data_IF_819294070208
#
_entry.id   IF_819294070208
#
_cell.length_a   1.000
_cell.length_b   1.000
_cell.length_c   1.000
_cell.angle_alpha   90.00
_cell.angle_beta   90.00
_cell.angle_gamma   90.00
#
_symmetry.space_group_name_H-M   'P 1'
#
loop_
_entity.id
_entity.type
_entity.pdbx_description
1 polymer ?
#
# COMPACT_ATOMS: atom_id res chain seq x y z
N UNK A 1 24.48 4.16 -37.97
CA UNK A 1 25.07 3.10 -36.90
C UNK A 1 25.46 3.59 -35.37
N UNK A 2 24.59 2.49 -34.72
CA UNK A 2 24.92 3.07 -33.05
C UNK A 2 25.20 1.99 -32.50
N UNK A 3 26.55 2.20 -32.37
CA UNK A 3 27.76 1.32 -31.49
C UNK A 3 26.96 0.56 -29.91
N UNK A 4 26.36 -0.28 -29.80
CA UNK A 4 25.48 -1.01 -28.45
C UNK A 4 26.95 -1.61 -28.15
N UNK A 5 27.66 -0.76 -27.07
CA UNK A 5 28.04 -1.29 -26.16
C UNK A 5 28.04 -3.18 -25.21
N UNK A 6 28.27 -3.81 -25.62
CA UNK A 6 28.03 -5.00 -24.61
C UNK A 6 28.33 -4.78 -23.13
N UNK A 7 27.21 -5.54 -22.44
CA UNK A 7 27.44 -5.22 -21.27
C UNK A 7 29.17 -5.98 -20.61
N UNK A 8 29.81 -7.27 -21.13
CA UNK A 8 31.19 -7.59 -20.94
C UNK A 8 32.00 -6.42 -20.90
N UNK A 9 31.91 -5.55 -21.88
CA UNK A 9 33.01 -4.52 -22.14
C UNK A 9 32.85 -3.25 -21.06
N UNK A 10 31.36 -3.18 -20.58
CA UNK A 10 31.11 -1.83 -19.20
C UNK A 10 32.17 -2.68 -18.09
N UNK A 11 32.18 -4.01 -17.72
CA UNK A 11 32.69 -4.81 -16.88
C UNK A 11 34.21 -4.60 -16.85
N UNK A 12 34.51 -5.38 -17.84
CA UNK A 12 36.18 -4.66 -18.47
C UNK A 12 36.69 -3.81 -18.06
N UNK A 13 36.19 -2.54 -18.17
CA UNK A 13 36.87 -1.21 -18.29
C UNK A 13 37.06 -0.88 -16.44
N UNK A 14 36.17 -1.77 -15.18
CA UNK A 14 35.66 -1.52 -14.54
C UNK A 14 37.03 -1.85 -13.24
N UNK A 15 37.81 -2.51 -13.76
CA UNK A 15 38.16 -3.70 -12.88
C UNK A 15 40.06 -2.83 -13.23
N UNK A 16 40.65 -1.99 -14.18
CA UNK A 16 41.64 -1.73 -14.45
C UNK A 16 42.12 -0.64 -13.54
N UNK A 17 41.44 0.59 -12.70
CA UNK A 17 40.58 1.62 -11.70
C UNK A 17 41.18 0.94 -9.99
N UNK A 18 41.78 -0.13 -9.62
CA UNK A 18 42.18 -0.70 -8.80
C UNK A 18 43.64 -0.98 -8.41
N UNK A 19 44.08 -0.93 -9.11
CA UNK A 19 45.55 -1.68 -9.33
C UNK A 19 46.81 -0.81 -9.52
N UNK A 20 47.28 0.20 -9.08
CA UNK A 20 48.21 0.76 -8.85
C UNK A 20 49.17 1.82 -7.93
N UNK A 21 48.47 1.86 -6.83
CA UNK A 21 49.46 2.51 -5.93
C UNK A 21 50.03 1.98 -4.95
N UNK A 22 51.34 1.58 -5.31
CA UNK A 22 52.60 1.32 -4.70
C UNK A 22 53.94 1.38 -5.35
N UNK A 23 54.79 2.53 -4.59
CA UNK A 23 56.21 2.58 -4.79
C UNK A 23 56.36 3.77 -4.45
N UNK A 24 56.84 4.53 -3.54
CA UNK A 24 58.05 5.50 -3.39
C UNK A 24 58.21 6.58 -3.45
N UNK A 25 58.68 7.91 -2.77
CA UNK A 25 58.93 8.95 -3.15
C UNK A 25 59.13 9.34 -1.54
N UNK A 26 59.93 9.53 -0.44
CA UNK A 26 60.03 10.46 0.51
C UNK A 26 60.34 11.49 0.25
N UNK A 27 59.68 12.13 0.35
CA UNK A 27 60.06 13.88 0.71
C UNK A 27 58.40 14.75 1.17
N UNK A 28 59.39 15.04 2.49
CA UNK A 28 58.08 15.64 3.35
C UNK A 28 57.54 17.00 2.80
N UNK A 29 56.21 16.96 2.66
CA UNK A 29 55.48 18.25 2.88
C UNK A 29 54.75 17.63 3.92
N UNK A 30 54.62 18.51 4.92
CA UNK A 30 53.99 18.84 6.23
C UNK A 30 52.38 19.15 5.68
N UNK A 31 51.94 18.13 5.56
CA UNK A 31 50.28 18.55 5.08
C UNK A 31 49.76 18.72 6.03
N UNK A 32 49.20 20.26 6.85
CA UNK A 32 48.25 20.79 7.74
C UNK A 32 47.16 19.88 7.88
N UNK A 33 47.11 19.11 8.74
CA UNK A 33 46.29 18.09 9.15
C UNK A 33 45.10 18.82 9.78
N UNK A 34 44.59 20.42 9.76
CA UNK A 34 43.82 21.80 10.48
C UNK A 34 42.49 21.45 9.52
N UNK A 35 42.09 20.36 8.68
CA UNK A 35 40.87 21.28 7.94
C UNK A 35 40.12 19.81 7.38
N UNK A 36 40.34 18.54 8.06
CA UNK A 36 39.33 17.74 7.38
C UNK A 36 37.85 17.44 8.51
N UNK A 37 37.77 18.43 9.25
CA UNK A 37 36.45 18.28 9.93
C UNK A 37 35.04 18.37 9.99
N UNK A 38 35.56 18.81 8.67
CA UNK A 38 33.99 19.90 7.64
C UNK A 38 33.47 19.16 6.76
N UNK A 39 34.34 17.81 6.01
CA UNK A 39 33.67 17.26 5.35
C UNK A 39 33.85 15.74 5.74
N UNK A 40 33.22 15.26 6.80
CA UNK A 40 32.87 14.22 7.61
C UNK A 40 31.50 13.92 7.20
N UNK A 41 31.24 12.61 6.36
CA UNK A 41 30.02 12.31 5.98
C UNK A 41 29.56 11.52 7.52
N UNK A 42 28.41 11.93 7.71
CA UNK A 42 27.92 11.65 9.02
C UNK A 42 27.48 9.87 9.10
N UNK A 43 27.70 9.80 10.19
CA UNK A 43 27.88 8.28 10.68
C UNK A 43 25.77 7.98 10.13
N UNK A 44 25.81 6.73 9.50
CA UNK A 44 24.72 6.40 9.29
C UNK A 44 24.26 6.11 10.31
N UNK A 45 22.82 5.99 10.89
CA UNK A 45 22.22 5.65 12.04
C UNK A 45 22.10 4.20 11.67
N UNK A 46 21.86 3.71 12.91
CA UNK A 46 21.11 2.06 12.64
C UNK A 46 19.80 2.13 11.92
N UNK A 47 19.34 1.22 11.74
CA UNK A 47 18.52 0.75 10.72
C UNK A 47 17.57 0.09 11.77
N UNK A 48 16.50 0.51 11.90
CA UNK A 48 15.33 1.02 11.02
C UNK A 48 15.63 2.75 11.38
N UNK A 49 15.60 3.21 10.66
CA UNK A 49 16.20 4.75 10.44
C UNK A 49 15.20 5.52 11.04
N UNK A 50 15.41 6.61 12.03
CA UNK A 50 14.24 7.52 13.03
C UNK A 50 13.62 8.45 12.34
N UNK A 51 12.36 8.51 12.57
CA UNK A 51 11.18 8.79 12.49
C UNK A 51 10.67 10.66 12.69
N UNK A 52 9.87 10.80 12.09
CA UNK A 52 9.40 12.56 12.80
C UNK A 52 7.63 12.21 12.72
N UNK A 53 7.08 13.40 13.31
CA UNK A 53 5.85 13.39 13.72
C UNK A 53 5.82 13.81 11.83
N UNK A 54 4.46 13.55 10.96
CA UNK A 54 3.93 13.91 9.86
C UNK A 54 2.67 15.01 10.14
N UNK A 55 3.23 16.10 8.91
CA UNK A 55 2.07 17.23 8.50
C UNK A 55 1.28 16.59 7.60
N UNK A 56 -0.14 15.98 7.89
CA UNK A 56 -0.73 15.43 7.06
C UNK A 56 -1.44 15.94 5.67
N UNK A 57 -1.73 17.42 6.07
CA UNK A 57 -2.07 18.03 5.28
C UNK A 57 -0.88 18.68 4.34
N UNK A 58 -0.14 18.77 4.58
CA UNK A 58 1.38 18.89 4.12
C UNK A 58 1.38 17.51 3.16
N UNK A 59 1.52 16.57 3.96
CA UNK A 59 2.15 15.08 3.30
C UNK A 59 0.94 15.03 1.86
N UNK A 60 -0.33 15.09 2.09
CA UNK A 60 -1.29 15.06 0.95
C UNK A 60 -1.37 16.30 -0.30
N UNK A 61 -0.93 17.62 0.07
CA UNK A 61 -0.66 18.30 -0.89
C UNK A 61 0.13 18.21 -1.51
N UNK A 62 1.60 17.96 -0.69
CA UNK A 62 2.91 17.35 -1.61
C UNK A 62 2.84 16.21 -2.35
N UNK A 63 2.08 15.34 -2.00
CA UNK A 63 1.55 14.04 -2.67
C UNK A 63 1.25 14.51 -4.07
N UNK A 64 -0.36 14.99 -4.17
CA UNK A 64 -0.80 15.55 -5.19
C UNK A 64 -0.08 16.37 -6.13
N UNK A 65 0.92 17.26 -5.77
CA UNK A 65 1.70 18.21 -6.43
C UNK A 65 2.85 17.42 -7.07
N UNK A 66 3.61 16.44 -6.24
CA UNK A 66 4.31 15.64 -6.97
C UNK A 66 4.01 14.88 -7.90
N UNK A 67 2.93 13.96 -7.74
CA UNK A 67 2.33 13.45 -8.72
C UNK A 67 2.56 14.04 -10.61
N UNK A 68 2.11 15.39 -10.69
CA UNK A 68 2.24 16.31 -11.54
C UNK A 68 3.77 16.35 -11.95
N UNK A 69 4.85 16.41 -11.17
CA UNK A 69 5.93 16.79 -11.26
C UNK A 69 6.60 15.35 -11.77
N UNK A 70 6.01 14.24 -11.59
CA UNK A 70 7.23 13.24 -11.94
C UNK A 70 6.90 11.58 -11.32
N UNK A 71 5.18 11.93 -11.32
CA UNK A 71 4.20 10.53 -11.37
C UNK A 71 4.19 10.48 -9.90
N UNK A 72 2.82 8.85 -9.94
CA UNK A 72 2.47 9.08 -8.70
C UNK A 72 3.37 8.72 -7.40
N UNK A 73 4.48 7.44 -7.87
CA UNK A 73 5.29 6.73 -6.71
C UNK A 73 6.27 7.85 -6.38
N UNK A 74 6.65 8.72 -7.13
CA UNK A 74 7.49 9.95 -6.48
C UNK A 74 6.64 10.36 -5.74
N UNK A 75 5.74 11.19 -6.26
CA UNK A 75 4.96 12.42 -5.57
C UNK A 75 4.57 11.60 -3.75
N UNK A 76 3.91 10.68 -3.87
CA UNK A 76 4.20 10.08 -2.18
C UNK A 76 4.81 9.92 -1.47
N UNK A 77 6.46 9.29 -2.33
CA UNK A 77 7.67 9.50 -1.47
C UNK A 77 8.45 10.54 -1.25
N UNK A 78 8.05 11.46 -2.08
CA UNK A 78 8.68 12.87 -1.73
C UNK A 78 7.75 13.63 -0.91
N UNK A 79 6.45 13.53 -0.82
CA UNK A 79 5.99 14.19 0.32
C UNK A 79 6.14 13.53 1.66
N UNK A 80 6.93 12.29 2.03
CA UNK A 80 7.19 11.62 3.46
C UNK A 80 8.35 11.97 3.44
N UNK A 81 9.51 11.54 2.38
CA UNK A 81 11.11 12.06 2.06
C UNK A 81 11.10 13.43 2.80
N UNK A 82 11.02 14.16 1.90
CA UNK A 82 11.12 15.95 2.38
C UNK A 82 10.66 16.16 3.71
N UNK A 83 9.39 15.79 4.74
CA UNK A 83 9.29 15.78 5.87
C UNK A 83 10.36 15.24 6.50
N UNK A 84 10.55 13.94 6.61
CA UNK A 84 11.81 13.96 7.16
C UNK A 84 13.15 14.05 6.82
N UNK A 85 13.69 14.85 6.02
CA UNK A 85 14.90 15.15 5.31
C UNK A 85 14.94 16.66 6.55
N UNK A 86 13.69 17.38 6.39
CA UNK A 86 13.76 18.59 6.98
C UNK A 86 13.30 18.86 8.96
N UNK A 87 13.05 17.28 9.25
CA UNK A 87 12.92 16.98 10.88
C UNK A 87 13.94 16.19 11.60
N UNK A 88 14.13 15.34 10.61
CA UNK A 88 15.10 14.22 10.61
C UNK A 88 16.40 14.55 10.53
N UNK A 89 16.58 14.85 8.94
CA UNK A 89 18.37 15.50 8.28
C UNK A 89 18.35 14.15 7.67
N UNK A 90 19.95 13.78 8.00
CA UNK A 90 20.47 11.95 7.54
C UNK A 90 19.46 11.43 7.80
N UNK A 91 19.41 10.21 6.92
CA UNK A 91 20.36 9.98 6.24
C UNK A 91 18.87 10.57 4.95
N UNK A 92 17.81 11.11 5.12
CA UNK A 92 16.82 10.97 4.41
C UNK A 92 17.33 12.67 3.45
N UNK A 93 17.77 13.64 4.12
CA UNK A 93 18.85 14.72 2.97
C UNK A 93 19.46 14.21 2.02
N UNK A 94 19.79 12.85 1.97
CA UNK A 94 20.54 12.44 0.77
C UNK A 94 20.02 11.34 -0.03
N UNK A 95 18.49 11.10 0.17
CA UNK A 95 17.73 9.82 -0.38
C UNK A 95 16.87 10.78 -1.60
N UNK A 96 17.47 10.76 -2.81
CA UNK A 96 16.80 11.17 -4.23
C UNK A 96 15.18 10.54 -3.93
N UNK A 97 13.97 11.30 -4.21
CA UNK A 97 13.15 10.97 -4.48
C UNK A 97 12.44 10.82 -5.64
N UNK A 98 13.69 11.29 -6.58
CA UNK A 98 13.85 10.84 -8.07
C UNK A 98 14.02 9.29 -8.43
N UNK A 99 14.36 8.53 -7.45
CA UNK A 99 14.34 7.19 -7.12
C UNK A 99 13.25 6.28 -7.29
N UNK A 100 12.50 6.84 -7.10
CA UNK A 100 10.73 6.60 -7.21
C UNK A 100 10.06 6.63 -8.51
N UNK A 101 10.81 7.73 -8.72
CA UNK A 101 9.60 8.18 -10.37
C UNK A 101 9.56 7.19 -11.24
N UNK A 102 10.35 5.88 -11.06
CA UNK A 102 10.41 4.70 -12.13
C UNK A 102 8.36 3.93 -11.90
N UNK A 103 8.58 3.89 -10.54
CA UNK A 103 6.97 3.28 -10.34
C UNK A 103 5.34 3.73 -10.75
N UNK A 104 5.84 5.01 -11.63
CA UNK A 104 4.85 5.45 -12.07
C UNK A 104 3.68 4.52 -13.29
N UNK A 105 2.46 4.64 -13.16
CA UNK A 105 1.65 3.36 -13.93
C UNK A 105 2.06 2.56 -13.99
N UNK A 106 2.30 2.04 -11.92
CA UNK A 106 1.93 0.80 -11.69
C UNK A 106 3.40 -0.17 -12.27
N UNK A 107 4.56 0.58 -11.96
CA UNK A 107 5.83 0.40 -12.71
C UNK A 107 5.86 0.00 -14.23
N UNK A 108 5.13 0.58 -15.34
CA UNK A 108 5.04 0.23 -16.48
C UNK A 108 4.62 -0.84 -17.05
N UNK A 109 3.65 -1.28 -16.24
CA UNK A 109 3.33 -2.83 -16.19
C UNK A 109 2.22 -3.18 -15.69
N UNK A 110 1.02 -1.98 -15.69
CA UNK A 110 -0.03 -1.92 -14.73
C UNK A 110 -0.23 -2.59 -13.23
N UNK A 111 0.99 -3.20 -13.03
CA UNK A 111 1.25 -3.75 -11.47
C UNK A 111 0.51 -3.18 -10.15
N UNK A 112 1.35 -2.93 -9.57
CA UNK A 112 1.21 -2.31 -7.98
C UNK A 112 0.97 -0.31 -8.00
N UNK A 113 -0.04 -0.26 -7.73
CA UNK A 113 0.04 1.04 -8.18
C UNK A 113 0.99 1.89 -7.19
N UNK A 114 1.64 3.24 -8.38
CA UNK A 114 2.94 3.47 -8.14
C UNK A 114 2.72 4.39 -6.79
N UNK A 115 1.45 5.07 -6.48
CA UNK A 115 1.04 5.64 -4.68
C UNK A 115 1.59 5.00 -3.98
N UNK A 116 1.41 3.72 -3.75
CA UNK A 116 1.12 2.84 -3.10
C UNK A 116 2.94 2.27 -2.95
N UNK A 117 3.26 1.88 -3.98
CA UNK A 117 4.72 1.63 -4.33
C UNK A 117 5.88 2.96 -3.56
N UNK A 118 5.14 4.18 -3.67
CA UNK A 118 6.04 5.38 -2.83
C UNK A 118 5.94 5.08 -1.28
N UNK A 119 4.49 4.90 -0.81
CA UNK A 119 4.84 4.48 0.62
C UNK A 119 5.09 3.36 1.08
N UNK A 120 5.25 1.92 0.65
CA UNK A 120 6.08 1.10 0.89
C UNK A 120 7.35 1.35 0.79
N UNK A 121 8.10 1.98 -0.11
CA UNK A 121 9.77 2.43 0.10
C UNK A 121 9.74 3.40 1.10
N UNK A 122 9.15 3.84 1.59
CA UNK A 122 8.79 5.01 3.15
C UNK A 122 9.24 3.92 3.87
N UNK A 123 7.98 3.12 4.25
CA UNK A 123 7.48 2.14 5.50
C UNK A 123 9.14 0.94 5.56
N UNK A 124 9.69 1.22 4.15
CA UNK A 124 11.06 -0.02 4.58
C UNK A 124 12.01 0.67 4.95
N UNK A 125 11.87 2.29 5.10
CA UNK A 125 12.74 2.87 5.36
C UNK A 125 13.10 2.60 7.13
N UNK A 126 12.08 3.27 7.87
CA UNK A 126 11.43 3.47 9.09
C UNK A 126 11.18 2.47 9.65
N UNK A 127 10.58 0.87 9.28
CA UNK A 127 10.23 -0.27 9.64
C UNK A 127 10.95 -1.08 9.94
N UNK A 128 11.18 -2.39 10.78
CA UNK A 128 11.60 -3.41 10.28
C UNK A 128 10.77 -4.04 9.76
N UNK A 129 11.26 -5.12 9.31
CA UNK A 129 10.02 -6.11 7.87
C UNK A 129 9.20 -6.67 8.72
N UNK A 130 8.79 -6.82 9.98
CA UNK A 130 7.08 -7.05 10.34
C UNK A 130 6.25 -6.32 10.58
N UNK A 131 6.86 -5.08 11.00
CA UNK A 131 6.23 -3.54 11.18
C UNK A 131 5.45 -3.28 9.81
N UNK A 132 6.64 -3.30 8.73
CA UNK A 132 6.67 -2.57 7.61
C UNK A 132 5.48 -3.12 6.82
N UNK A 133 5.62 -5.09 6.99
CA UNK A 133 4.07 -5.89 6.54
C UNK A 133 3.37 -5.63 7.17
N UNK A 134 2.44 -5.50 8.52
CA UNK A 134 1.23 -5.09 9.22
C UNK A 134 1.04 -3.48 8.77
N UNK A 135 2.46 -2.96 8.31
CA UNK A 135 1.25 -1.08 8.47
C UNK A 135 1.23 -1.55 6.28
N UNK A 136 1.56 -2.15 5.81
CA UNK A 136 1.63 -2.53 4.27
C UNK A 136 -0.17 -3.11 4.25
N UNK A 137 -0.20 -3.83 4.98
CA UNK A 137 -1.78 -4.49 4.79
C UNK A 137 -2.65 -3.77 5.24
N UNK A 138 -2.74 -2.83 6.52
CA UNK A 138 -3.35 -1.61 6.97
C UNK A 138 -3.74 -0.79 5.12
N UNK A 139 -2.98 -0.41 4.73
CA UNK A 139 -2.66 0.54 3.85
C UNK A 139 -3.39 0.48 2.49
N UNK A 140 -3.37 -1.47 2.31
CA UNK A 140 -3.64 -1.79 1.27
C UNK A 140 -5.13 -1.78 1.28
N UNK A 141 -5.61 -2.72 2.92
CA UNK A 141 -6.95 -2.72 3.00
C UNK A 141 -7.64 -1.31 2.94
N UNK A 142 -6.85 -0.15 3.42
CA UNK A 142 -8.01 0.94 3.32
C UNK A 142 -7.97 1.15 1.69
N UNK A 143 -6.73 1.36 1.06
CA UNK A 143 -6.86 1.94 -0.68
C UNK A 143 -7.97 1.07 -1.31
N UNK A 144 -7.99 -0.73 -1.01
CA UNK A 144 -9.09 -1.24 -1.68
C UNK A 144 -10.55 -1.03 -1.19
N UNK A 145 -11.02 -0.39 -0.12
CA UNK A 145 -12.00 -0.43 0.09
C UNK A 145 -12.47 1.20 0.22
N UNK A 146 -11.99 2.38 0.32
CA UNK A 146 -12.06 3.68 0.07
C UNK A 146 -12.32 3.75 -1.51
N UNK A 147 -13.75 5.15 -1.15
CA UNK A 147 -13.97 5.56 -2.48
C UNK A 147 -12.54 7.08 -2.47
N UNK A 148 -11.90 6.20 -3.77
CA UNK A 148 -11.00 7.72 -4.27
C UNK A 148 -11.36 7.70 -5.52
N UNK A 149 -10.78 9.17 -5.47
CA UNK A 149 -10.02 10.00 -4.94
C UNK A 149 -10.44 11.18 -3.83
N UNK A 150 -10.22 11.06 -2.63
CA UNK A 150 -10.77 11.95 -1.90
C UNK A 150 -10.72 13.19 -2.11
N UNK A 151 -9.44 13.94 -1.76
CA UNK A 151 -8.74 14.87 -2.18
C UNK A 151 -8.60 15.22 -3.76
N UNK A 152 -9.56 16.24 -4.23
CA UNK A 152 -9.70 17.09 -5.25
C UNK A 152 -9.67 18.28 -5.45
N UNK A 153 -8.19 18.63 -5.65
CA UNK A 153 -8.17 20.45 -5.36
C UNK A 153 -9.05 20.82 -6.20
N UNK A 154 -8.74 20.43 -7.76
CA UNK A 154 -8.51 21.25 -8.99
C UNK A 154 -10.26 20.92 -9.42
N UNK A 155 -9.81 19.31 -10.42
CA UNK A 155 -10.79 18.75 -10.49
C UNK A 155 -11.36 17.24 -10.12
N UNK A 156 -12.58 17.71 -9.91
CA UNK A 156 -13.55 17.33 -9.19
C UNK A 156 -14.27 15.57 -10.04
N UNK A 157 -13.95 14.26 -9.71
CA UNK A 157 -14.53 13.20 -9.87
C UNK A 157 -16.24 13.20 -10.19
N UNK A 158 -17.11 12.94 -11.22
CA UNK A 158 -18.79 12.54 -10.81
C UNK A 158 -18.98 11.51 -10.23
N UNK A 159 -17.96 10.16 -10.41
CA UNK A 159 -18.06 9.63 -9.52
C UNK A 159 -16.58 8.80 -8.69
N UNK A 160 -16.63 8.39 -7.77
CA UNK A 160 -15.72 8.09 -6.76
C UNK A 160 -15.73 6.50 -7.11
N UNK A 161 -14.09 5.55 -6.68
CA UNK A 161 -15.00 3.83 -7.24
C UNK A 161 -13.83 3.44 -5.94
N UNK A 162 -14.47 3.13 -5.50
CA UNK A 162 -13.97 1.71 -4.53
C UNK A 162 -12.70 0.73 -5.68
N UNK A 163 -11.60 1.04 -5.69
CA UNK A 163 -10.69 -0.30 -6.32
C UNK A 163 -10.84 -1.23 -6.17
N UNK A 164 -11.38 -1.99 -5.06
CA UNK A 164 -10.90 -3.33 -4.97
C UNK A 164 -9.53 -4.39 -5.15
N UNK A 165 -8.78 -3.73 -5.88
CA UNK A 165 -7.48 -4.19 -5.86
C UNK A 165 -6.39 -2.87 -6.03
N UNK A 166 -5.09 -3.57 -5.49
CA UNK A 166 -4.00 -2.71 -5.42
C UNK A 166 -3.39 -2.39 -6.99
N UNK A 167 -3.28 -3.20 -7.82
CA UNK A 167 -2.91 -3.05 -9.12
C UNK A 167 -3.70 -1.64 -9.49
N UNK A 168 -2.78 -1.02 -10.36
CA UNK A 168 -2.76 0.52 -11.21
C UNK A 168 -3.58 0.14 -12.50
N UNK A 169 -3.90 -0.97 -13.04
CA UNK A 169 -4.46 -1.07 -14.36
C UNK A 169 -6.03 -1.34 -13.86
N UNK A 170 -6.22 -1.90 -12.44
CA UNK A 170 -7.77 -2.61 -11.86
C UNK A 170 -8.38 -1.09 -11.72
N UNK A 171 -7.72 -0.40 -11.28
CA UNK A 171 -7.99 0.61 -10.04
C UNK A 171 -8.16 2.13 -11.21
N UNK A 172 -7.54 2.60 -11.89
CA UNK A 172 -7.24 3.30 -13.67
C UNK A 172 -8.82 2.76 -14.29
N UNK A 173 -8.73 1.58 -14.93
CA UNK A 173 -9.83 1.40 -15.69
C UNK A 173 -11.34 1.53 -15.01
N UNK A 174 -11.57 1.09 -13.71
CA UNK A 174 -12.52 0.85 -12.78
C UNK A 174 -13.22 2.88 -12.85
N UNK A 175 -12.33 3.27 -12.52
CA UNK A 175 -12.27 4.55 -12.44
C UNK A 175 -12.86 5.32 -13.66
N UNK A 176 -12.27 5.02 -14.80
CA UNK A 176 -12.37 5.26 -16.00
C UNK A 176 -13.56 4.97 -16.56
N UNK A 177 -14.05 3.97 -16.82
CA UNK A 177 -15.40 3.08 -17.21
C UNK A 177 -16.29 4.27 -15.90
N UNK A 178 -16.74 3.66 -14.89
CA UNK A 178 -17.34 4.93 -14.09
C UNK A 178 -17.53 6.17 -14.45
N UNK A 179 -16.72 6.53 -15.01
CA UNK A 179 -16.71 8.57 -15.10
C UNK A 179 -16.74 8.48 -16.70
N UNK A 180 -16.79 7.25 -17.85
CA UNK A 180 -17.47 7.67 -19.18
C UNK A 180 -16.16 8.37 -19.84
N UNK A 181 -14.60 7.97 -19.45
CA UNK A 181 -13.58 8.37 -19.91
C UNK A 181 -12.93 6.96 -20.77
N UNK A 182 -12.67 7.52 -21.68
CA UNK A 182 -11.79 6.16 -22.93
C UNK A 182 -10.56 6.62 -23.33
N UNK A 183 -9.48 8.09 -23.12
CA UNK A 183 -8.45 7.96 -23.08
C UNK A 183 -7.31 8.00 -21.95
N UNK A 184 -6.39 7.67 -21.82
CA UNK A 184 -5.74 7.84 -20.64
C UNK A 184 -5.13 8.43 -20.35
N UNK A 185 -4.90 10.01 -21.60
CA UNK A 185 -4.78 11.54 -21.60
C UNK A 185 -5.93 12.30 -21.02
N UNK A 186 -6.67 11.82 -20.67
CA UNK A 186 -8.03 12.52 -20.28
C UNK A 186 -7.33 13.17 -18.68
N UNK A 187 -8.13 14.40 -18.71
CA UNK A 187 -7.36 15.31 -17.43
C UNK A 187 -7.64 14.93 -16.17
N UNK A 188 -8.86 14.49 -16.20
CA UNK A 188 -10.07 14.17 -15.03
C UNK A 188 -9.25 12.65 -14.65
N UNK A 189 -8.91 11.79 -15.43
CA UNK A 189 -7.59 10.48 -15.46
C UNK A 189 -6.99 11.02 -14.73
N UNK A 190 -5.81 11.81 -15.08
CA UNK A 190 -4.44 12.95 -14.37
C UNK A 190 -4.93 13.16 -13.06
N UNK A 191 -5.90 13.93 -12.72
CA UNK A 191 -6.25 14.27 -11.48
C UNK A 191 -6.46 13.15 -10.58
N UNK A 192 -7.95 12.27 -11.37
CA UNK A 192 -8.18 11.16 -9.97
C UNK A 192 -6.45 10.38 -9.73
N UNK A 193 -5.45 10.32 -10.47
CA UNK A 193 -4.47 9.78 -10.13
C UNK A 193 -3.63 10.62 -9.17
N UNK A 194 -3.74 12.41 -9.18
CA UNK A 194 -3.15 13.20 -8.35
C UNK A 194 -3.65 13.17 -6.90
N UNK A 195 -4.92 13.35 -7.04
CA UNK A 195 -6.18 13.10 -5.48
C UNK A 195 -5.80 11.68 -5.10
N UNK A 196 -5.12 10.39 -5.84
CA UNK A 196 -4.96 9.23 -4.97
C UNK A 196 -3.42 9.43 -4.33
N UNK A 197 -2.85 9.68 -5.41
CA UNK A 197 -1.28 10.33 -4.24
C UNK A 197 -1.57 11.32 -3.14
N UNK A 198 -1.89 12.58 -3.25
CA UNK A 198 -2.24 13.05 -1.94
C UNK A 198 -2.67 12.04 -0.77
N UNK A 199 -3.74 11.21 -1.49
CA UNK A 199 -4.95 10.95 -0.15
C UNK A 199 -3.57 9.41 0.22
N UNK A 200 -2.86 8.69 -0.69
CA UNK A 200 -2.07 7.74 0.05
C UNK A 200 -0.74 8.32 0.70
N UNK A 201 -0.54 9.79 0.24
CA UNK A 201 0.17 9.92 1.47
C UNK A 201 0.10 10.51 2.38
N UNK A 202 -1.10 11.13 2.51
CA UNK A 202 -1.74 11.27 4.03
C UNK A 202 -2.01 10.18 4.82
N UNK A 203 -2.71 8.61 3.94
CA UNK A 203 -2.95 7.74 5.07
C UNK A 203 -1.19 7.10 5.25
N UNK A 204 -0.21 7.42 4.63
CA UNK A 204 1.22 6.55 5.08
C UNK A 204 1.40 7.32 5.74
N UNK A 205 1.19 8.53 6.32
CA UNK A 205 1.94 9.32 6.89
C UNK A 205 1.11 9.76 8.14
N UNK A 206 -0.35 9.21 8.33
CA UNK A 206 -1.41 8.94 9.48
C UNK A 206 -0.79 7.62 9.89
N UNK A 207 -0.82 6.46 9.34
CA UNK A 207 -0.08 4.95 9.78
C UNK A 207 1.15 5.17 10.82
N UNK A 208 1.90 6.23 10.17
CA UNK A 208 3.54 6.34 10.51
C UNK A 208 3.38 6.97 11.93
N UNK A 209 2.61 7.81 11.77
CA UNK A 209 2.01 9.16 13.46
C UNK A 209 1.50 8.10 14.24
N UNK A 210 0.99 7.25 13.68
CA UNK A 210 -0.41 6.58 15.12
C UNK A 210 0.65 5.44 14.75
N UNK A 211 1.83 4.21 14.20
CA UNK A 211 2.69 3.22 14.94
C UNK A 211 4.06 4.28 15.41
N UNK A 212 4.59 5.34 15.54
CA UNK A 212 5.33 5.98 16.48
C UNK A 212 4.83 6.50 17.42
N UNK A 213 3.28 6.67 17.82
CA UNK A 213 2.96 6.93 19.18
C UNK A 213 2.54 8.88 18.93
N UNK A 214 2.61 9.44 17.86
CA UNK A 214 2.90 11.03 17.58
C UNK A 214 1.02 11.38 17.44
N UNK A 215 0.14 10.29 17.29
CA UNK A 215 -1.29 10.60 16.99
C UNK A 215 -2.02 9.32 17.51
N UNK A 216 -2.83 9.32 17.93
CA UNK A 216 -4.20 8.23 18.30
C UNK A 216 -4.49 7.44 17.52
N UNK A 217 -4.44 6.62 17.21
CA UNK A 217 -5.37 5.65 16.19
C UNK A 217 -6.61 6.67 15.78
N UNK A 218 -7.33 6.92 14.47
CA UNK A 218 -8.52 7.08 14.71
C UNK A 218 -9.47 6.33 15.05
N UNK A 219 -10.43 6.50 15.47
CA UNK A 219 -11.64 5.36 16.34
C UNK A 219 -11.78 5.06 14.75
N UNK A 220 -11.82 3.47 14.82
CA UNK A 220 -12.30 2.62 13.77
C UNK A 220 -13.31 3.14 13.49
N UNK A 221 -13.67 3.49 11.87
CA UNK A 221 -15.23 3.63 11.68
C UNK A 221 -16.11 2.58 12.40
N UNK A 222 -17.00 3.20 13.07
CA UNK A 222 -17.62 1.95 14.05
C UNK A 222 -18.73 1.66 12.63
N UNK A 223 -18.27 0.57 12.43
CA UNK A 223 -18.85 0.03 11.16
C UNK A 223 -20.13 0.13 11.33
N UNK A 224 -21.24 1.26 10.77
CA UNK A 224 -22.43 0.70 11.17
C UNK A 224 -23.06 -0.28 11.43
N UNK A 225 -23.28 -1.02 12.08
CA UNK A 225 -24.05 -2.63 12.09
C UNK A 225 -25.02 -2.30 11.38
N UNK A 226 -24.92 -2.95 10.45
CA UNK A 226 -26.18 -3.23 9.26
C UNK A 226 -27.34 -3.27 10.29
N UNK A 227 -27.93 -2.15 9.82
CA UNK A 227 -29.59 -2.29 10.35
C UNK A 227 -30.08 -3.98 10.06
N UNK A 228 -30.32 -4.53 11.14
CA UNK A 228 -30.56 -6.29 11.00
C UNK A 228 -31.93 -6.35 10.68
N UNK A 229 -32.66 -6.74 9.82
CA UNK A 229 -33.94 -7.14 10.23
C UNK A 229 -34.15 -8.59 11.42
N UNK A 230 -35.11 -8.64 11.48
CA UNK A 230 -35.20 -9.68 12.50
C UNK A 230 -35.13 -11.06 12.15
N UNK A 231 -34.84 -11.36 11.10
CA UNK A 231 -34.14 -12.70 10.88
C UNK A 231 -32.77 -12.84 9.94
N UNK A 232 -31.80 -11.88 10.30
CA UNK A 232 -30.73 -11.76 10.38
C UNK A 232 -29.94 -11.67 11.09
N UNK A 233 -28.66 -12.16 10.81
CA UNK A 233 -27.80 -12.58 11.70
C UNK A 233 -26.13 -12.53 11.40
N UNK A 234 -25.50 -11.73 12.04
CA UNK A 234 -24.01 -11.17 11.60
C UNK A 234 -22.96 -12.75 12.95
N UNK A 235 -22.25 -13.32 11.47
CA UNK A 235 -21.51 -13.99 12.42
C UNK A 235 -19.85 -13.77 11.69
N UNK A 236 -18.97 -14.13 12.89
CA UNK A 236 -17.37 -13.79 12.46
C UNK A 236 -16.89 -14.78 13.05
N UNK A 237 -15.73 -15.00 12.37
CA UNK A 237 -14.49 -15.70 12.53
C UNK A 237 -12.89 -16.07 12.15
N UNK A 238 -12.02 -16.49 12.51
CA UNK A 238 -10.47 -15.93 12.40
C UNK A 238 -10.24 -16.73 11.29
N UNK A 239 -9.70 -16.03 9.58
CA UNK A 239 -9.32 -16.64 8.33
C UNK A 239 -7.71 -16.74 8.57
N UNK A 240 -6.55 -16.74 7.60
CA UNK A 240 -5.91 -16.46 7.28
C UNK A 240 -5.22 -15.31 7.49
N UNK A 241 -5.74 -14.89 6.79
CA UNK A 241 -5.55 -13.02 6.53
C UNK A 241 -6.35 -11.87 7.65
N UNK A 242 -7.26 -12.46 8.71
CA UNK A 242 -7.81 -11.61 9.69
C UNK A 242 -9.26 -12.48 9.90
N UNK A 243 -10.45 -11.30 10.70
CA UNK A 243 -11.68 -11.62 10.70
C UNK A 243 -12.39 -11.68 9.12
N UNK A 244 -13.03 -13.14 8.85
CA UNK A 244 -14.03 -12.95 8.21
C UNK A 244 -15.46 -12.74 9.04
N UNK A 245 -16.34 -12.02 8.39
CA UNK A 245 -17.86 -11.25 9.31
C UNK A 245 -18.65 -11.78 7.50
N UNK A 246 -19.53 -12.28 8.15
CA UNK A 246 -20.86 -12.93 7.38
C UNK A 246 -22.22 -12.30 7.70
N UNK A 247 -23.39 -12.47 6.60
CA UNK A 247 -24.24 -11.73 7.46
C UNK A 247 -25.27 -12.93 6.88
N UNK A 248 -26.06 -13.48 7.56
CA UNK A 248 -26.98 -14.93 7.50
C UNK A 248 -28.55 -14.34 7.43
N UNK A 249 -28.91 -14.82 6.43
CA UNK A 249 -31.11 -14.25 6.57
C UNK A 249 -31.63 -15.91 6.65
N UNK A 250 -32.37 -15.97 7.52
CA UNK A 250 -32.65 -16.89 7.58
C UNK A 250 -34.35 -16.57 6.80
N UNK A 251 -34.74 -18.14 6.66
CA UNK A 251 -36.51 -18.21 6.20
C UNK A 251 -37.01 -19.00 6.78
N UNK A 252 -37.88 -19.13 7.93
CA UNK A 252 -37.98 -19.97 8.74
C UNK A 252 -36.50 -20.66 9.43
N UNK A 253 -36.77 -21.87 9.36
CA UNK A 253 -35.50 -22.95 10.13
C UNK A 253 -34.58 -23.41 8.60
N UNK A 254 -35.09 -22.37 7.82
CA UNK A 254 -33.89 -22.60 6.36
C UNK A 254 -32.89 -21.62 6.46
N UNK A 255 -31.94 -21.44 5.54
CA UNK A 255 -30.75 -20.56 5.59
C UNK A 255 -31.52 -20.38 4.13
N UNK A 256 -31.70 -18.87 3.75
CA UNK A 256 -31.98 -18.68 2.95
C UNK A 256 -30.91 -17.48 1.89
N UNK A 257 -29.99 -16.74 2.84
CA UNK A 257 -28.67 -16.21 2.33
C UNK A 257 -27.96 -16.57 2.87
N UNK A 258 -26.90 -16.04 2.56
CA UNK A 258 -25.30 -15.69 3.25
C UNK A 258 -24.66 -14.53 2.22
N UNK A 259 -24.41 -13.04 2.62
CA UNK A 259 -23.92 -12.18 2.71
C UNK A 259 -22.06 -12.06 3.34
N UNK A 260 -21.56 -12.05 2.39
CA UNK A 260 -19.50 -12.08 3.14
C UNK A 260 -19.80 -10.50 2.98
N UNK A 261 -20.13 -9.85 4.44
CA UNK A 261 -19.67 -8.75 4.63
C UNK A 261 -18.42 -7.79 4.89
N UNK A 262 -16.84 -8.55 5.38
CA UNK A 262 -15.81 -8.05 5.29
C UNK A 262 -14.91 -9.47 5.60
N UNK A 263 -14.03 -9.43 5.32
CA UNK A 263 -13.04 -10.25 4.97
C UNK A 263 -11.22 -10.11 4.70
N UNK A 264 -10.19 -10.47 5.65
CA UNK A 264 -9.23 -10.17 5.05
C UNK A 264 -8.35 -10.66 4.62
N UNK A 265 -8.86 -12.32 3.80
CA UNK A 265 -7.95 -12.97 3.52
C UNK A 265 -6.74 -12.41 2.11
N UNK A 266 -6.44 -13.22 1.77
CA UNK A 266 -5.23 -13.07 0.63
C UNK A 266 -6.29 -13.66 -0.72
N UNK A 267 -6.14 -12.13 -1.60
CA UNK A 267 -7.11 -11.97 -2.70
C UNK A 267 -6.12 -13.35 -3.63
N UNK A 268 -7.17 -13.72 -4.86
CA UNK A 268 -6.61 -14.09 -5.71
C UNK A 268 -6.55 -16.22 -5.25
N UNK A 269 -6.40 -16.13 -3.54
CA UNK A 269 -6.46 -17.40 -3.13
C UNK A 269 -7.89 -17.87 -2.32
N UNK A 270 -8.24 -16.89 -2.16
CA UNK A 270 -9.58 -16.79 -0.87
C UNK A 270 -10.90 -16.94 -2.22
N UNK A 271 -10.84 -16.50 -3.30
CA UNK A 271 -11.54 -15.72 -4.03
C UNK A 271 -12.24 -16.96 -4.47
N UNK A 272 -12.12 -18.13 -4.71
CA UNK A 272 -13.09 -19.31 -5.21
C UNK A 272 -13.77 -20.03 -4.11
N UNK A 273 -13.23 -19.61 -2.83
CA UNK A 273 -13.98 -20.02 -1.37
C UNK A 273 -15.00 -19.36 -1.06
N UNK A 274 -14.94 -18.11 -1.09
CA UNK A 274 -15.89 -16.79 -1.07
C UNK A 274 -16.80 -16.83 -1.89
N UNK A 275 -16.72 -16.87 -3.52
CA UNK A 275 -17.50 -17.52 -4.49
C UNK A 275 -18.06 -18.87 -4.45
N UNK A 276 -17.61 -19.85 -3.60
CA UNK A 276 -18.23 -21.24 -3.85
C UNK A 276 -19.03 -21.71 -2.38
N UNK A 277 -18.37 -21.30 -1.10
CA UNK A 277 -18.83 -22.01 0.15
C UNK A 277 -19.75 -21.34 0.52
N UNK A 278 -20.84 -19.96 0.52
CA UNK A 278 -21.61 -19.92 0.46
C UNK A 278 -23.04 -20.40 0.20
N UNK A 279 -22.53 -20.35 -1.21
CA UNK A 279 -23.88 -21.20 -2.38
C UNK A 279 -24.35 -22.82 -1.77
N UNK A 280 -22.68 -23.03 -1.16
CA UNK A 280 -22.98 -24.86 -1.11
C UNK A 280 -23.95 -25.25 0.38
N UNK A 281 -23.32 -24.05 1.12
CA UNK A 281 -24.13 -24.11 2.70
C UNK A 281 -25.64 -24.04 2.68
N UNK A 282 -26.20 -23.09 1.46
CA UNK A 282 -27.10 -22.91 1.31
C UNK A 282 -27.96 -24.30 0.39
N UNK A 283 -27.32 -24.61 -0.41
CA UNK A 283 -28.09 -26.22 -0.69
C UNK A 283 -27.92 -27.27 0.02
N UNK A 284 -26.86 -27.24 0.77
CA UNK A 284 -26.82 -28.14 1.84
C UNK A 284 -27.65 -28.27 3.26
N UNK A 285 -27.85 -26.61 3.16
CA UNK A 285 -28.20 -26.06 4.46
C UNK A 285 -27.75 -26.88 6.12
N UNK A 286 -26.42 -26.29 5.34
CA UNK A 286 -25.37 -27.27 6.49
C UNK A 286 -24.59 -26.42 6.58
N UNK A 287 -23.55 -26.43 7.59
CA UNK A 287 -22.27 -25.59 7.92
C UNK A 287 -21.25 -26.90 7.56
N UNK A 288 -21.55 -27.46 7.22
CA UNK A 288 -20.07 -28.98 6.60
C UNK A 288 -20.31 -29.45 5.41
N UNK A 289 -19.80 -28.53 4.55
CA UNK A 289 -19.62 -28.24 3.30
C UNK A 289 -18.21 -29.05 2.92
N UNK A 290 -18.16 -29.09 1.59
CA UNK A 290 -16.67 -29.34 1.40
C UNK A 290 -15.59 -28.06 1.18
N UNK A 291 -14.56 -28.51 1.78
CA UNK A 291 -13.40 -26.94 1.14
C UNK A 291 -13.41 -27.01 0.14
N UNK A 292 -12.83 -25.74 -1.26
CA UNK A 292 -12.34 -25.57 -1.93
C UNK A 292 -10.67 -25.89 -2.14
N UNK A 293 -9.83 -26.25 -2.95
CA UNK A 293 -9.00 -26.91 -3.00
C UNK A 293 -7.97 -25.06 -3.24
N UNK A 294 -6.71 -25.64 -2.77
CA UNK A 294 -6.12 -23.92 -2.03
C UNK A 294 -6.48 -23.47 -1.61
N UNK A 295 -8.19 -23.21 -1.03
CA UNK A 295 -8.34 -22.10 0.10
C UNK A 295 -9.14 -22.48 1.03
N UNK A 296 -8.81 -23.69 1.77
CA UNK A 296 -9.33 -24.80 2.73
C UNK A 296 -9.59 -23.72 3.90
N UNK A 297 -8.29 -22.63 4.37
CA UNK A 297 -8.37 -22.11 5.44
C UNK A 297 -9.14 -20.81 5.53
N UNK A 298 -9.21 -20.27 4.50
CA UNK A 298 -10.71 -19.15 4.21
C UNK A 298 -12.00 -20.20 4.15
N UNK A 299 -11.98 -21.21 3.32
CA UNK A 299 -13.27 -22.36 3.49
C UNK A 299 -13.68 -22.37 4.53
N UNK A 300 -12.50 -22.83 5.36
CA UNK A 300 -13.10 -23.08 7.33
C UNK A 300 -13.17 -21.95 7.90
N UNK A 301 -13.26 -21.00 7.57
CA UNK A 301 -13.42 -19.49 8.49
C UNK A 301 -14.78 -18.96 7.97
N UNK A 302 -15.06 -19.41 6.71
CA UNK A 302 -16.54 -18.91 6.54
C UNK A 302 -17.48 -20.13 6.62
N UNK A 303 -17.34 -21.33 6.92
CA UNK A 303 -18.29 -22.32 7.77
C UNK A 303 -18.44 -21.54 9.33
N UNK A 304 -17.13 -21.47 10.19
CA UNK A 304 -17.09 -20.87 11.35
C UNK A 304 -18.25 -19.96 11.82
N UNK A 305 -18.21 -18.89 10.66
CA UNK A 305 -18.79 -17.38 10.67
C UNK A 305 -19.99 -17.63 10.38
N UNK A 306 -20.61 -18.88 9.41
CA UNK A 306 -21.61 -19.14 9.44
C UNK A 306 -22.55 -19.92 10.45
N UNK A 307 -21.60 -20.53 11.34
CA UNK A 307 -22.26 -21.18 12.43
C UNK A 307 -21.91 -20.46 13.68
N UNK A 308 -21.50 -19.31 13.69
CA UNK A 308 -21.55 -18.26 14.70
C UNK A 308 -23.05 -17.64 14.82
N UNK A 309 -22.95 -16.99 13.00
CA UNK A 309 -24.53 -16.44 12.91
C UNK A 309 -25.55 -17.58 13.26
N UNK A 310 -25.77 -18.96 13.36
CA UNK A 310 -26.88 -20.17 13.28
C UNK A 310 -27.35 -19.96 14.83
N UNK A 311 -25.92 -20.05 15.72
CA UNK A 311 -25.86 -20.36 17.10
C UNK A 311 -26.93 -19.00 17.88
N UNK A 312 -27.15 -17.81 16.70
CA UNK A 312 -27.98 -16.97 17.58
C UNK A 312 -29.45 -16.85 17.20
N UNK A 313 -29.50 -17.95 16.53
CA UNK A 313 -31.12 -18.20 16.15
C UNK A 313 -31.94 -18.94 17.22
N UNK A 314 -33.46 -18.68 17.34
CA UNK A 314 -33.61 -18.85 19.05
C UNK A 314 -34.60 -19.97 18.56
#
# INVERSE_FOLDING_TARGET
MSFMESRRDFLGKSVILLGSAAVLGTTGCAMNTENNAANAVPELPAYPYPCCEFDLDLAEKTGYEGYYENGCCYGVAKALLTQLADKVGYPFTVIPAEMFANGKEGYQAGSLCGAMGGALGVFGLLLGPDDARALTKKLNAWYTSTNLPIYQPEIKAEVQTVSSSINCTDSVTKFMAANGITEMKDDRRRARCGGVSGDVARKAAELLNVYFGYMEAPAAPEAAEPELAPNEYIGTSNGFGGEVKVKVTMNGDKIEKIDVLSHSETPGVSDPAFAAIPQAIIDAQSTTVDVVANATVSSKAIMAAVENALSQVK
#
